data_IF_758422039176
#
_entry.id   IF_758422039176
#
_cell.length_a   1.000
_cell.length_b   1.000
_cell.length_c   1.000
_cell.angle_alpha   90.00
_cell.angle_beta   90.00
_cell.angle_gamma   90.00
#
_symmetry.space_group_name_H-M   'P 1'
#
loop_
_entity.id
_entity.type
_entity.pdbx_description
1 polymer ?
#
# COMPACT_ATOMS: atom_id res chain seq x y z
N UNK A 1 27.53 -2.38 -25.42
CA UNK A 1 26.57 -1.80 -24.97
C UNK A 1 25.40 -2.62 -24.70
N UNK A 2 24.64 -2.75 -23.38
CA UNK A 2 23.53 -4.15 -23.39
C UNK A 2 22.48 -3.85 -24.21
N UNK A 3 21.82 -4.67 -24.68
CA UNK A 3 20.58 -4.35 -25.34
C UNK A 3 19.20 -4.01 -24.75
N UNK A 4 18.42 -2.70 -25.15
CA UNK A 4 17.54 -2.64 -24.24
C UNK A 4 16.19 -3.61 -23.66
N UNK A 5 15.49 -3.53 -22.15
CA UNK A 5 14.72 -4.81 -22.26
C UNK A 5 13.69 -4.27 -22.79
N UNK A 6 12.91 -5.79 -23.55
CA UNK A 6 12.08 -6.11 -24.10
C UNK A 6 11.40 -6.61 -23.83
N UNK A 7 11.42 -7.21 -22.94
CA UNK A 7 10.28 -8.37 -22.43
C UNK A 7 10.64 -8.53 -20.63
N UNK A 8 9.69 -8.12 -19.88
CA UNK A 8 9.63 -8.65 -18.08
C UNK A 8 8.50 -8.91 -17.94
N UNK A 9 9.14 -10.68 -17.10
CA UNK A 9 8.15 -11.53 -16.58
C UNK A 9 8.12 -11.77 -15.21
N UNK A 10 6.81 -11.44 -14.35
CA UNK A 10 6.72 -11.08 -13.36
C UNK A 10 6.33 -12.82 -12.55
N UNK A 11 7.01 -13.28 -11.59
CA UNK A 11 6.54 -14.40 -11.31
C UNK A 11 5.81 -14.19 -9.79
N UNK A 12 4.80 -14.17 -9.20
CA UNK A 12 4.62 -13.66 -8.04
C UNK A 12 2.78 -14.25 -8.19
N UNK A 13 2.25 -13.48 -6.47
CA UNK A 13 1.13 -13.58 -6.38
C UNK A 13 0.42 -12.71 -5.97
N UNK A 14 -0.90 -13.02 -5.76
CA UNK A 14 -1.54 -12.01 -5.15
C UNK A 14 -1.78 -10.36 -5.29
N UNK A 15 -1.79 -9.47 -4.29
CA UNK A 15 -1.41 -7.97 -4.14
C UNK A 15 -0.38 -7.73 -5.04
N UNK A 16 0.64 -8.53 -4.71
CA UNK A 16 2.18 -8.02 -4.78
C UNK A 16 2.37 -8.47 -6.42
N UNK A 17 1.67 -8.85 -7.18
CA UNK A 17 2.05 -9.31 -8.23
C UNK A 17 1.22 -8.62 -9.03
N UNK A 18 0.31 -8.31 -9.09
CA UNK A 18 -0.92 -7.10 -9.90
C UNK A 18 -0.65 -5.68 -9.62
N UNK A 19 0.08 -5.22 -8.25
CA UNK A 19 0.26 -3.92 -8.07
C UNK A 19 1.85 -3.92 -8.67
N UNK A 20 2.51 -5.34 -9.14
CA UNK A 20 3.65 -4.78 -9.85
C UNK A 20 3.73 -4.56 -11.49
N UNK A 21 2.89 -5.64 -11.64
CA UNK A 21 2.29 -5.21 -13.01
C UNK A 21 1.58 -4.00 -13.65
N UNK A 22 1.17 -3.86 -12.58
CA UNK A 22 -0.08 -2.53 -13.07
C UNK A 22 1.12 -1.07 -12.71
N UNK A 23 2.46 -1.18 -11.80
CA UNK A 23 3.07 0.07 -12.25
C UNK A 23 3.80 -0.07 -13.01
N UNK A 24 4.28 -1.09 -13.47
CA UNK A 24 5.13 -1.53 -15.11
C UNK A 24 4.47 -1.23 -15.93
N UNK A 25 3.16 -1.50 -16.19
CA UNK A 25 2.36 -1.16 -17.14
C UNK A 25 2.41 0.29 -17.50
N UNK A 26 2.18 0.89 -16.61
CA UNK A 26 1.77 2.42 -16.73
C UNK A 26 3.13 3.17 -16.24
N UNK A 27 4.09 2.96 -15.89
CA UNK A 27 5.48 3.51 -15.87
C UNK A 27 6.33 3.29 -17.62
N UNK A 28 6.04 2.08 -18.06
CA UNK A 28 7.00 1.61 -19.05
C UNK A 28 5.88 1.29 -20.50
N UNK A 29 4.94 1.27 -20.22
CA UNK A 29 4.13 0.50 -21.47
C UNK A 29 4.24 1.99 -22.01
N UNK A 30 4.47 3.04 -22.36
CA UNK A 30 4.93 3.79 -24.03
C UNK A 30 6.10 3.51 -24.32
N UNK A 31 7.18 2.62 -23.54
CA UNK A 31 8.45 2.24 -24.33
C UNK A 31 8.31 0.91 -25.35
N UNK A 32 6.81 0.05 -25.26
CA UNK A 32 7.13 -1.24 -25.73
C UNK A 32 7.60 -2.28 -25.51
N UNK A 33 7.50 -2.10 -24.14
CA UNK A 33 7.80 -3.10 -23.29
C UNK A 33 6.82 -4.44 -22.92
N UNK A 34 6.91 -5.82 -23.33
CA UNK A 34 6.08 -6.38 -22.57
C UNK A 34 6.26 -6.92 -21.40
N UNK A 35 4.90 -6.98 -20.75
CA UNK A 35 4.59 -7.22 -19.77
C UNK A 35 3.80 -8.86 -19.09
N UNK A 36 4.68 -9.87 -18.77
CA UNK A 36 3.85 -10.94 -18.41
C UNK A 36 3.78 -11.35 -17.40
N UNK A 37 3.32 -12.02 -17.27
CA UNK A 37 2.81 -12.52 -15.33
C UNK A 37 2.39 -13.88 -15.46
N UNK A 38 3.34 -14.66 -14.62
CA UNK A 38 2.89 -15.59 -14.13
C UNK A 38 2.29 -15.76 -12.82
N UNK A 39 1.26 -15.93 -12.30
CA UNK A 39 0.35 -15.99 -10.76
C UNK A 39 0.75 -17.92 -10.13
N UNK A 40 1.09 -17.82 -9.26
CA UNK A 40 1.41 -18.70 -8.72
C UNK A 40 0.12 -18.72 -7.57
N UNK A 41 -0.11 -19.99 -7.01
CA UNK A 41 -1.40 -20.35 -6.50
C UNK A 41 -1.63 -19.13 -4.92
N UNK A 42 -2.42 -18.39 -4.74
CA UNK A 42 -2.55 -17.79 -3.46
C UNK A 42 -2.42 -18.65 -2.56
N UNK A 43 -1.78 -17.52 -1.04
CA UNK A 43 -1.58 -18.10 0.34
C UNK A 43 -2.73 -17.56 1.09
N UNK A 44 -3.47 -16.63 0.30
CA UNK A 44 -3.86 -15.84 1.12
C UNK A 44 -5.38 -16.83 1.66
N UNK A 45 -5.67 -16.87 3.08
CA UNK A 45 -6.65 -17.22 3.43
C UNK A 45 -7.75 -16.12 4.27
N UNK A 46 -8.61 -17.20 4.59
CA UNK A 46 -9.98 -15.77 5.09
C UNK A 46 -9.40 -15.06 6.49
N UNK A 47 -8.68 -14.89 7.08
CA UNK A 47 -8.50 -13.82 8.12
C UNK A 47 -7.08 -13.03 7.53
N UNK A 48 -6.47 -12.97 6.24
CA UNK A 48 -5.73 -12.23 5.95
C UNK A 48 -5.75 -11.08 5.73
N UNK A 49 -5.38 -10.23 5.87
CA UNK A 49 -5.63 -8.64 5.82
C UNK A 49 -4.38 -7.15 5.53
N UNK A 50 -4.34 -6.93 4.83
CA UNK A 50 -3.09 -5.91 4.23
C UNK A 50 -3.58 -4.67 5.15
N UNK A 51 -2.94 -4.59 6.11
CA UNK A 51 -2.84 -2.81 7.06
C UNK A 51 -1.69 -2.48 5.93
N UNK A 52 -1.76 -0.90 5.84
CA UNK A 52 -1.52 0.36 5.31
C UNK A 52 -1.10 1.29 5.95
N UNK A 53 -0.26 2.42 5.57
CA UNK A 53 0.05 3.63 6.03
C UNK A 53 -0.87 4.56 5.05
N UNK A 54 -1.24 5.80 5.46
CA UNK A 54 -1.73 6.99 4.50
C UNK A 54 -1.30 7.07 3.71
N UNK A 55 0.12 6.59 3.17
CA UNK A 55 0.62 6.47 1.68
C UNK A 55 -0.31 6.03 0.57
N UNK A 56 -0.74 4.97 1.01
CA UNK A 56 -1.46 3.75 0.32
C UNK A 56 -2.15 4.75 -0.78
N UNK A 57 -3.32 5.77 -0.18
CA UNK A 57 -4.07 7.02 -0.87
C UNK A 57 -3.30 7.31 -2.05
N UNK A 58 -2.07 7.55 -2.16
CA UNK A 58 -1.05 8.38 -3.07
C UNK A 58 -0.75 7.12 -4.13
N UNK A 59 -0.63 5.89 -3.63
CA UNK A 59 -0.39 4.53 -4.59
C UNK A 59 -1.34 4.42 -5.48
N UNK A 60 -2.86 4.22 -5.17
CA UNK A 60 -3.98 4.24 -5.43
C UNK A 60 -3.68 5.39 -6.56
N UNK A 61 -4.12 6.31 -6.18
CA UNK A 61 -3.80 7.69 -7.39
C UNK A 61 -3.32 7.57 -8.34
N UNK A 62 -1.46 6.82 -8.12
CA UNK A 62 -0.44 6.84 -9.43
C UNK A 62 -0.83 5.33 -10.14
N UNK A 63 -1.81 4.61 -9.74
CA UNK A 63 -2.17 3.76 -10.16
C UNK A 63 -3.43 3.48 -10.64
N UNK A 64 -4.12 5.00 -10.58
CA UNK A 64 -5.47 5.82 -11.40
C UNK A 64 -6.59 4.45 -10.80
N UNK A 65 -6.46 4.40 -9.63
CA UNK A 65 -7.41 3.42 -9.03
C UNK A 65 -8.47 4.50 -7.79
N UNK A 66 -9.48 4.32 -7.72
CA UNK A 66 -10.74 4.89 -7.27
C UNK A 66 -10.60 4.63 -5.81
N UNK A 67 -10.69 5.27 -4.29
CA UNK A 67 -10.09 4.73 -3.38
C UNK A 67 -11.55 3.70 -2.61
N UNK A 68 -12.87 4.47 -3.04
CA UNK A 68 -13.66 3.94 -2.58
C UNK A 68 -14.22 2.91 -3.33
N UNK A 69 -14.05 2.29 -4.51
CA UNK A 69 -14.20 1.55 -5.38
C UNK A 69 -13.06 0.04 -4.70
N UNK A 70 -11.88 0.87 -4.54
CA UNK A 70 -11.01 -0.21 -3.51
C UNK A 70 -11.62 -0.67 -2.50
N UNK A 71 -11.97 0.04 -1.93
CA UNK A 71 -12.18 -0.30 -0.36
C UNK A 71 -13.63 -1.30 -0.25
N UNK A 72 -14.59 -0.79 -0.89
CA UNK A 72 -15.76 -1.48 -1.38
C UNK A 72 -15.09 -2.92 -2.22
N UNK A 73 -14.28 -2.95 -2.86
CA UNK A 73 -14.41 -4.85 -2.93
C UNK A 73 -13.40 -5.21 -2.80
N UNK A 74 -12.66 -4.70 -1.41
CA UNK A 74 -11.73 -5.47 -0.58
C UNK A 74 -12.38 -5.48 0.81
N UNK A 75 -13.74 -5.71 1.22
CA UNK A 75 -14.00 -4.99 2.35
C UNK A 75 -12.94 -4.26 3.22
N UNK A 76 -12.43 -3.21 2.86
CA UNK A 76 -11.89 -2.51 3.58
C UNK A 76 -12.09 -1.61 4.59
N UNK A 77 -11.25 -1.20 5.36
CA UNK A 77 -11.85 -0.29 6.89
C UNK A 77 -11.09 0.61 6.94
N UNK A 78 -10.68 2.17 7.02
CA UNK A 78 -10.49 3.19 7.41
C UNK A 78 -9.66 3.14 8.99
N UNK A 79 -8.28 3.05 8.64
CA UNK A 79 -7.53 3.27 9.86
C UNK A 79 -7.07 4.94 9.96
N UNK A 80 -7.12 5.20 11.34
CA UNK A 80 -6.49 6.26 11.69
C UNK A 80 -5.34 6.54 12.73
N UNK A 81 -4.96 5.30 13.92
CA UNK A 81 -4.11 4.90 14.36
C UNK A 81 -3.91 3.27 14.61
N UNK A 82 -2.59 3.45 15.09
CA UNK A 82 -2.32 1.90 15.71
C UNK A 82 -2.27 1.99 17.35
N UNK A 83 -3.45 1.50 17.89
CA UNK A 83 -3.21 1.09 19.45
C UNK A 83 -2.34 0.30 20.09
N UNK A 84 -1.03 0.48 20.49
CA UNK A 84 -0.25 -0.14 21.46
C UNK A 84 -0.98 -0.42 23.21
N UNK A 85 -1.23 -1.71 23.41
CA UNK A 85 -1.50 -2.12 24.38
C UNK A 85 -0.67 -3.33 25.05
N UNK A 86 -0.29 -2.88 26.38
CA UNK A 86 1.02 -3.54 27.16
C UNK A 86 2.36 -3.71 27.10
N UNK A 87 2.40 -2.31 25.75
CA UNK A 87 4.20 -2.30 25.59
C UNK A 87 5.03 -1.47 26.44
N UNK A 88 4.13 -0.81 27.01
CA UNK A 88 5.10 0.32 28.10
C UNK A 88 5.08 -0.31 30.09
N UNK A 89 5.86 -1.93 29.69
CA UNK A 89 5.86 -2.35 31.07
C UNK A 89 4.99 -2.06 32.11
N UNK A 90 3.32 -2.77 31.78
CA UNK A 90 2.34 -2.30 32.60
C UNK A 90 1.49 -0.66 32.83
N UNK A 91 2.19 0.31 31.93
CA UNK A 91 1.00 1.04 31.64
C UNK A 91 0.21 1.23 30.65
N UNK A 92 -1.00 2.06 30.68
CA UNK A 92 -2.28 2.72 29.86
C UNK A 92 -1.50 2.32 28.49
N UNK A 93 -2.70 1.40 27.70
CA UNK A 93 -2.76 1.51 25.94
C UNK A 93 -2.28 3.04 25.40
N UNK A 94 -1.23 3.38 24.43
CA UNK A 94 -1.15 4.69 23.80
C UNK A 94 -1.60 4.53 22.31
N UNK A 95 -1.32 5.66 21.31
CA UNK A 95 -2.26 5.39 19.89
C UNK A 95 -1.11 6.37 19.62
N UNK A 96 -0.65 5.90 18.19
CA UNK A 96 0.04 6.47 17.46
C UNK A 96 -0.54 6.88 16.39
N UNK A 97 -1.15 8.06 15.86
CA UNK A 97 -1.46 8.67 15.09
C UNK A 97 -0.94 8.62 13.96
N UNK A 98 -1.49 8.19 12.51
CA UNK A 98 -0.83 8.09 11.02
C UNK A 98 -0.94 9.50 10.97
N UNK A 99 -1.41 10.60 10.92
CA UNK A 99 -1.49 11.77 10.94
C UNK A 99 -1.48 12.89 12.21
N UNK A 100 -1.59 14.20 11.78
CA UNK A 100 -1.33 15.10 12.93
C UNK A 100 -1.93 15.29 14.02
N UNK A 101 -1.99 15.34 15.29
CA UNK A 101 -2.68 15.36 16.18
C UNK A 101 -2.44 16.80 16.77
N UNK A 102 -3.73 17.65 16.93
CA UNK A 102 -3.61 19.13 16.98
C UNK A 102 -3.10 20.07 16.36
N UNK A 103 -2.65 21.46 16.98
CA UNK A 103 -2.24 22.41 15.91
C UNK A 103 -1.00 23.40 17.04
N UNK A 104 0.05 23.36 16.11
CA UNK A 104 1.15 24.28 16.81
C UNK A 104 0.98 25.70 17.28
N UNK A 105 1.38 26.32 18.46
CA UNK A 105 1.05 27.97 18.53
C UNK A 105 2.37 28.25 18.91
N UNK A 106 2.57 29.78 18.07
CA UNK A 106 3.65 30.15 18.17
C UNK A 106 5.25 29.63 17.52
N UNK A 107 4.75 28.70 16.83
CA UNK A 107 5.60 27.93 16.12
C UNK A 107 6.30 26.56 17.41
N UNK A 108 5.66 26.44 18.12
CA UNK A 108 5.44 25.31 19.39
C UNK A 108 4.79 24.44 18.65
N UNK A 109 5.42 22.86 18.57
CA UNK A 109 4.63 21.74 18.46
C UNK A 109 3.53 21.36 19.47
N UNK A 110 2.44 20.89 18.79
CA UNK A 110 1.33 20.36 19.76
C UNK A 110 2.01 19.14 20.94
N UNK A 111 2.77 18.49 20.22
CA UNK A 111 3.73 17.36 20.87
C UNK A 111 5.01 17.56 20.86
#
# INVERSE_FOLDING_TARGET
>A
MSRPIQRVLIVGRDAALWLTALSLRRALGGLGITVEVVELPSVLRPADAYVSTPSLVSLHHMMGLDEGRVLGATSGSEAYAQRFAGWSKGDHAFMHAYDTVGAGIEQIPFI
#
